data_IF_518236501806
#
_entry.id   IF_518236501806
#
_cell.length_a   1.000
_cell.length_b   1.000
_cell.length_c   1.000
_cell.angle_alpha   90.00
_cell.angle_beta   90.00
_cell.angle_gamma   90.00
#
_symmetry.space_group_name_H-M   'P 1'
#
loop_
_entity.id
_entity.type
_entity.pdbx_description
1 polymer ?
#
# COMPACT_ATOMS: atom_id res chain seq x y z
N UNK A 1 1.65 30.77 -0.57
CA UNK A 1 2.24 31.19 0.33
C UNK A 1 2.23 30.71 1.89
N UNK A 2 2.37 28.97 1.70
CA UNK A 2 2.03 27.86 2.84
C UNK A 2 3.27 27.50 3.36
N UNK A 3 4.47 28.04 2.57
CA UNK A 3 5.61 27.49 3.11
C UNK A 3 6.32 28.51 4.30
N UNK A 4 5.83 29.69 4.35
CA UNK A 4 6.16 30.86 4.97
C UNK A 4 6.66 30.96 6.48
N UNK A 5 5.71 30.12 7.01
CA UNK A 5 5.65 30.44 8.68
C UNK A 5 6.03 28.61 9.41
N UNK A 6 6.34 27.62 8.58
CA UNK A 6 6.93 26.92 9.59
C UNK A 6 8.39 27.10 9.61
N UNK A 7 9.19 27.78 10.93
CA UNK A 7 10.55 27.39 11.59
C UNK A 7 11.41 26.40 11.72
N UNK A 8 11.01 24.94 10.69
CA UNK A 8 10.73 23.83 10.85
C UNK A 8 11.44 23.37 9.13
N UNK A 9 12.06 24.20 8.43
CA UNK A 9 12.27 23.35 7.58
C UNK A 9 13.41 22.35 7.67
N UNK A 10 14.48 22.40 8.31
CA UNK A 10 15.39 21.50 8.80
C UNK A 10 14.90 20.28 8.79
N UNK A 11 13.59 19.95 9.79
CA UNK A 11 13.33 18.89 10.05
C UNK A 11 12.42 17.76 8.85
N UNK A 12 11.65 18.26 8.29
CA UNK A 12 11.09 18.40 6.82
C UNK A 12 11.48 17.21 5.99
N UNK A 13 13.18 17.33 5.84
CA UNK A 13 13.47 17.09 4.60
C UNK A 13 14.86 16.13 5.29
N UNK A 14 14.74 15.15 6.51
CA UNK A 14 15.88 15.00 6.80
C UNK A 14 16.05 13.33 5.89
N UNK A 15 15.39 13.65 4.67
CA UNK A 15 15.48 12.15 4.03
C UNK A 15 16.52 12.70 2.66
N UNK A 16 17.32 13.66 3.12
CA UNK A 16 18.33 14.60 2.38
C UNK A 16 19.63 13.54 2.04
N UNK A 17 20.01 12.26 2.20
CA UNK A 17 20.90 10.93 1.93
C UNK A 17 20.78 9.74 2.87
N UNK A 18 19.19 9.05 2.61
CA UNK A 18 19.16 8.22 3.00
C UNK A 18 18.72 6.71 2.28
N UNK A 19 19.96 6.28 2.18
CA UNK A 19 20.36 4.90 1.48
C UNK A 19 19.44 3.80 2.16
N UNK A 20 18.18 3.23 1.30
CA UNK A 20 18.04 1.78 2.19
C UNK A 20 18.72 0.82 1.45
N UNK A 21 19.61 -0.38 2.06
CA UNK A 21 20.09 -1.78 1.54
C UNK A 21 19.03 -2.14 1.26
N UNK A 22 19.20 -3.33 0.28
CA UNK A 22 18.25 -4.33 -0.07
C UNK A 22 18.31 -5.36 1.21
N UNK A 23 17.20 -5.58 1.23
CA UNK A 23 16.75 -6.41 3.06
C UNK A 23 16.75 -5.63 4.13
N UNK A 24 16.99 -4.85 4.15
CA UNK A 24 16.38 -3.65 5.05
C UNK A 24 15.48 -3.47 5.60
N UNK A 25 15.23 -3.55 6.42
CA UNK A 25 13.83 -2.97 6.97
C UNK A 25 13.82 -1.56 7.66
N UNK A 26 13.35 -0.54 6.75
CA UNK A 26 13.57 0.89 7.76
C UNK A 26 12.16 1.37 7.71
N UNK A 27 11.80 1.86 9.11
CA UNK A 27 10.65 2.67 9.53
C UNK A 27 10.56 4.06 9.89
N UNK A 28 9.69 4.88 9.23
CA UNK A 28 9.13 6.19 9.17
C UNK A 28 8.54 6.59 10.43
N UNK A 29 9.02 7.30 11.39
CA UNK A 29 8.23 7.58 13.01
C UNK A 29 6.93 8.46 12.50
N UNK A 30 5.78 8.12 12.51
CA UNK A 30 4.72 9.46 12.17
C UNK A 30 4.20 9.01 13.09
N UNK A 31 3.97 10.48 13.76
CA UNK A 31 3.04 11.01 14.85
C UNK A 31 1.48 11.00 13.64
N UNK A 32 0.27 10.46 14.28
CA UNK A 32 -0.97 10.38 13.05
C UNK A 32 -1.08 11.85 14.08
N UNK A 33 -1.03 12.78 14.88
CA UNK A 33 -1.62 13.88 14.94
C UNK A 33 -0.61 14.92 14.29
N UNK A 34 0.37 14.61 13.59
CA UNK A 34 1.07 15.53 12.83
C UNK A 34 0.60 15.35 11.55
N UNK A 35 -0.32 16.39 10.83
CA UNK A 35 -1.19 15.84 9.63
C UNK A 35 0.31 15.89 8.26
N UNK A 36 1.28 17.27 8.74
CA UNK A 36 2.03 17.34 7.84
C UNK A 36 3.09 16.16 7.44
N UNK A 37 3.64 15.76 8.95
CA UNK A 37 3.81 14.52 8.73
C UNK A 37 3.58 13.32 7.76
N UNK A 38 2.19 12.80 8.11
CA UNK A 38 1.10 12.02 7.49
C UNK A 38 1.38 12.15 5.75
N UNK A 39 1.43 13.35 5.70
CA UNK A 39 1.16 14.07 4.19
C UNK A 39 2.58 13.84 3.60
N UNK A 40 3.89 13.59 4.36
CA UNK A 40 5.07 14.07 4.22
C UNK A 40 5.55 12.15 3.56
N UNK A 41 4.68 11.35 3.97
CA UNK A 41 4.78 9.62 3.84
C UNK A 41 4.23 9.60 3.03
N UNK A 42 2.66 9.74 2.22
CA UNK A 42 2.48 9.68 1.13
C UNK A 42 3.02 10.30 0.04
N UNK A 43 3.63 11.21 0.56
CA UNK A 43 4.14 12.26 -1.21
C UNK A 43 5.65 10.81 -1.30
N UNK A 44 6.35 10.83 -0.40
CA UNK A 44 7.11 9.69 -0.39
C UNK A 44 6.89 8.33 -1.04
N UNK A 45 5.83 7.72 -0.27
CA UNK A 45 5.53 6.41 -1.42
C UNK A 45 4.90 6.45 -3.00
N UNK A 46 4.51 7.93 -3.26
CA UNK A 46 4.21 8.69 -4.32
C UNK A 46 5.26 8.72 -5.16
N UNK A 47 6.63 9.22 -4.76
CA UNK A 47 7.69 9.02 -5.18
C UNK A 47 8.49 7.98 -5.68
N UNK A 48 8.58 7.23 -4.60
CA UNK A 48 9.11 5.61 -4.82
C UNK A 48 7.95 4.82 -5.76
N UNK A 49 7.10 4.87 -5.97
CA UNK A 49 6.08 4.53 -7.21
C UNK A 49 5.87 5.14 -8.20
N UNK A 50 6.72 6.30 -8.19
CA UNK A 50 6.62 7.03 -9.77
C UNK A 50 5.29 7.66 -10.18
N UNK A 51 4.47 7.34 -8.88
CA UNK A 51 3.03 8.31 -9.18
C UNK A 51 3.57 10.16 -9.07
N UNK A 52 4.92 10.27 -8.61
CA UNK A 52 5.14 11.62 -8.59
C UNK A 52 6.63 12.14 -9.17
N UNK A 53 7.03 13.05 -9.54
CA UNK A 53 8.39 13.12 -9.72
C UNK A 53 8.91 14.48 -8.78
N UNK A 54 10.45 14.09 -8.27
CA UNK A 54 10.88 15.44 -7.72
C UNK A 54 11.28 16.81 -8.34
N UNK A 55 10.81 17.51 -8.11
CA UNK A 55 10.86 18.85 -8.78
C UNK A 55 12.46 19.37 -8.59
N UNK A 56 13.22 18.83 -7.26
CA UNK A 56 14.37 19.27 -7.25
C UNK A 56 15.54 17.85 -6.41
N UNK A 57 16.66 17.68 -6.72
CA UNK A 57 17.16 16.13 -6.22
C UNK A 57 17.12 15.23 -7.51
N UNK A 58 16.87 13.81 -7.16
CA UNK A 58 16.52 12.64 -7.67
C UNK A 58 16.12 11.46 -6.53
N UNK A 59 15.53 10.88 -6.65
CA UNK A 59 14.85 9.68 -6.34
C UNK A 59 15.69 8.22 -7.00
N UNK A 60 16.57 7.33 -6.81
CA UNK A 60 17.27 5.93 -7.08
C UNK A 60 16.96 4.78 -6.57
N UNK A 61 15.90 4.18 -7.87
CA UNK A 61 15.54 2.90 -7.74
C UNK A 61 16.59 1.70 -8.55
N UNK A 62 16.83 1.05 -8.42
CA UNK A 62 17.85 -0.21 -9.10
C UNK A 62 16.83 -0.48 -9.93
N UNK A 63 17.40 -0.94 -11.46
CA UNK A 63 16.75 -1.36 -12.21
C UNK A 63 15.66 -2.67 -12.12
N UNK A 64 16.36 -3.54 -11.12
CA UNK A 64 15.92 -4.96 -11.00
C UNK A 64 14.92 -4.89 -9.71
N UNK A 65 14.57 -3.86 -8.90
CA UNK A 65 13.77 -3.53 -7.90
C UNK A 65 12.30 -3.37 -8.09
N UNK A 66 11.34 -3.95 -7.85
CA UNK A 66 10.04 -3.87 -8.02
C UNK A 66 9.37 -2.77 -6.71
N UNK A 67 8.56 -2.00 -7.00
CA UNK A 67 8.30 -1.28 -6.20
C UNK A 67 6.79 -1.49 -5.73
N UNK A 68 6.31 -1.69 -5.21
CA UNK A 68 5.12 -2.20 -3.84
C UNK A 68 4.87 -0.72 -3.52
N UNK A 69 3.28 -0.18 -3.59
CA UNK A 69 3.38 0.75 -2.19
C UNK A 69 1.98 -0.28 -2.02
N UNK A 70 1.91 -0.48 -0.38
CA UNK A 70 0.65 -0.86 0.08
C UNK A 70 -0.30 -0.09 0.80
N UNK A 71 -0.88 0.59 0.55
CA UNK A 71 -1.64 1.90 0.98
C UNK A 71 -2.60 1.40 2.24
N UNK A 72 -2.42 2.08 3.50
CA UNK A 72 -3.30 1.86 4.70
C UNK A 72 -5.20 1.68 4.26
N UNK A 73 -5.47 2.39 3.43
CA UNK A 73 -6.81 2.54 3.33
C UNK A 73 -6.80 1.86 1.55
N UNK A 74 -7.10 0.93 0.87
CA UNK A 74 -7.26 0.55 -0.62
C UNK A 74 -8.65 1.36 -0.90
N UNK A 75 -8.27 1.45 -2.49
CA UNK A 75 -9.25 1.34 -3.42
C UNK A 75 -10.09 0.17 -3.46
N UNK A 76 -11.30 -0.13 -2.71
CA UNK A 76 -12.02 -1.19 -3.26
C UNK A 76 -12.92 -1.32 -4.29
N UNK A 77 -13.44 -2.02 -5.51
CA UNK A 77 -14.04 -1.97 -6.48
C UNK A 77 -15.51 -3.05 -5.75
N UNK A 78 -16.26 -1.86 -5.18
CA UNK A 78 -17.38 -2.71 -4.33
C UNK A 78 -18.32 -3.63 -5.12
N UNK A 79 -18.73 -3.17 -6.35
CA UNK A 79 -19.55 -4.30 -7.35
C UNK A 79 -18.56 -5.65 -8.00
N UNK A 80 -16.77 -5.37 -7.72
CA UNK A 80 -16.05 -6.54 -8.38
C UNK A 80 -15.93 -7.50 -7.57
N UNK A 81 -16.29 -8.56 -7.36
CA UNK A 81 -15.70 -10.29 -6.58
C UNK A 81 -14.78 -9.76 -5.80
N UNK A 82 -14.35 -10.57 -4.79
CA UNK A 82 -13.14 -10.50 -4.02
C UNK A 82 -12.10 -11.30 -4.81
N UNK A 83 -11.74 -12.05 -5.44
CA UNK A 83 -10.83 -12.25 -6.60
C UNK A 83 -10.67 -11.43 -7.39
N UNK A 84 -11.21 -10.92 -7.75
CA UNK A 84 -11.40 -9.27 -8.94
C UNK A 84 -10.52 -8.29 -7.91
N UNK A 85 -10.59 -7.80 -6.66
CA UNK A 85 -9.96 -7.21 -5.87
C UNK A 85 -8.85 -7.63 -5.58
N UNK A 86 -8.70 -8.75 -5.43
CA UNK A 86 -7.27 -9.31 -4.97
C UNK A 86 -6.48 -9.88 -5.71
N UNK A 87 -6.76 -10.27 -7.13
CA UNK A 87 -6.15 -9.90 -8.31
C UNK A 87 -5.59 -8.48 -9.17
N UNK A 88 -6.58 -7.37 -8.67
CA UNK A 88 -6.61 -5.90 -9.31
C UNK A 88 -4.80 -5.80 -9.73
N UNK A 89 -4.69 -5.82 -10.91
CA UNK A 89 -3.44 -5.38 -11.47
C UNK A 89 -3.11 -5.84 -11.81
N UNK A 90 -2.83 -6.90 -11.86
CA UNK A 90 -2.20 -8.16 -12.55
C UNK A 90 -2.37 -8.58 -14.31
N UNK A 91 -1.61 -9.11 -14.79
CA UNK A 91 -1.65 -8.62 -16.54
C UNK A 91 -1.78 -10.16 -16.60
N UNK A 92 -1.68 -11.24 -15.62
CA UNK A 92 -1.53 -12.59 -15.88
C UNK A 92 -2.71 -13.30 -14.62
N UNK A 93 -3.52 -14.75 -15.22
CA UNK A 93 -4.36 -15.04 -14.13
C UNK A 93 -3.32 -15.72 -12.84
N UNK A 94 -3.98 -15.60 -11.79
CA UNK A 94 -2.78 -16.13 -10.80
C UNK A 94 -4.40 -17.64 -9.84
N UNK A 95 -3.50 -18.59 -10.08
CA UNK A 95 -4.31 -19.81 -9.06
C UNK A 95 -5.10 -19.12 -7.99
N UNK A 96 -6.02 -19.46 -7.67
CA UNK A 96 -7.31 -19.33 -6.62
C UNK A 96 -6.79 -19.79 -5.32
N UNK A 97 -6.17 -21.23 -5.80
CA UNK A 97 -5.54 -21.83 -4.41
C UNK A 97 -4.16 -20.71 -3.57
N UNK A 98 -3.73 -20.15 -4.46
CA UNK A 98 -2.50 -19.71 -4.08
C UNK A 98 -2.67 -18.19 -3.55
N UNK A 99 -4.09 -17.57 -4.35
CA UNK A 99 -4.47 -16.51 -3.41
C UNK A 99 -5.46 -16.95 -1.81
N UNK A 100 -5.88 -17.87 -1.75
CA UNK A 100 -6.14 -18.75 -0.94
C UNK A 100 -5.31 -19.03 0.66
N UNK A 101 -4.66 -19.55 -0.18
CA UNK A 101 -3.03 -19.66 0.71
C UNK A 101 -2.54 -18.70 0.98
N UNK A 102 -2.35 -17.48 0.54
CA UNK A 102 -1.61 -16.55 1.09
C UNK A 102 -2.99 -15.78 1.89
N UNK A 103 -3.81 -15.18 1.52
CA UNK A 103 -4.98 -14.81 2.41
C UNK A 103 -4.84 -15.27 3.61
N UNK A 104 -4.76 -16.69 3.67
CA UNK A 104 -5.05 -17.36 5.13
C UNK A 104 -3.56 -17.06 5.79
N UNK A 105 -2.35 -17.18 5.12
CA UNK A 105 -0.46 -16.80 5.73
C UNK A 105 -1.04 -15.40 5.87
N UNK A 106 -1.72 -14.14 5.55
CA UNK A 106 -1.44 -13.26 5.99
C UNK A 106 -2.48 -12.99 7.28
N UNK A 107 -3.43 -14.06 7.26
CA UNK A 107 -4.44 -13.69 9.13
C UNK A 107 -5.53 -13.26 8.67
N UNK A 108 -5.66 -12.81 6.80
CA UNK A 108 -7.25 -12.52 6.79
C UNK A 108 -8.34 -13.25 7.14
N UNK A 109 -9.31 -13.04 7.56
CA UNK A 109 -10.88 -13.33 7.77
C UNK A 109 -11.24 -14.14 6.80
N UNK A 110 -11.56 -15.82 7.16
CA UNK A 110 -12.02 -17.34 6.19
C UNK A 110 -14.22 -16.82 5.17
N UNK A 111 -13.98 -15.22 6.07
CA UNK A 111 -15.25 -14.52 5.20
C UNK A 111 -14.57 -14.15 3.69
N UNK A 112 -14.00 -13.61 4.46
CA UNK A 112 -13.25 -12.43 2.74
C UNK A 112 -12.71 -13.18 1.35
N UNK A 113 -11.99 -14.76 1.80
CA UNK A 113 -11.45 -15.49 0.68
C UNK A 113 -11.75 -17.25 0.78
N UNK A 114 -12.75 -17.52 1.39
CA UNK A 114 -13.57 -18.88 1.13
C UNK A 114 -14.04 -18.82 -0.29
N UNK A 115 -14.07 -19.97 -0.94
CA UNK A 115 -14.57 -20.10 -2.29
C UNK A 115 -15.67 -19.46 -2.74
N UNK A 116 -16.70 -19.57 -1.98
CA UNK A 116 -17.99 -18.76 -2.30
C UNK A 116 -17.79 -16.81 -1.98
N UNK A 117 -17.12 -16.71 -1.09
CA UNK A 117 -16.45 -15.52 -1.12
C UNK A 117 -15.84 -14.38 -2.23
N UNK A 118 -14.96 -15.59 -2.77
CA UNK A 118 -13.84 -14.70 -3.83
C UNK A 118 -15.29 -14.45 -4.83
N UNK A 119 -15.73 -15.36 -4.94
CA UNK A 119 -16.92 -14.78 -6.31
C UNK A 119 -18.00 -13.49 -6.21
N UNK A 120 -18.13 -13.47 -4.64
CA UNK A 120 -19.13 -12.62 -4.46
C UNK A 120 -18.86 -10.79 -4.57
N UNK A 121 -19.98 -10.26 -4.31
CA UNK A 121 -19.28 -8.52 -4.56
C UNK A 121 -18.66 -7.66 -3.23
N UNK A 122 -17.80 -7.32 -3.59
CA UNK A 122 -16.84 -7.19 -2.36
C UNK A 122 -17.84 -6.15 -1.48
N UNK A 123 -18.83 -5.44 -1.66
CA UNK A 123 -19.90 -4.41 -0.82
C UNK A 123 -20.45 -5.86 0.06
N UNK A 124 -20.66 -6.78 -0.33
CA UNK A 124 -21.66 -7.50 0.69
C UNK A 124 -20.51 -8.60 2.16
N UNK A 125 -19.48 -8.16 1.64
CA UNK A 125 -18.50 -8.59 2.43
C UNK A 125 -17.71 -7.94 3.32
N UNK A 126 -17.18 -6.84 2.66
CA UNK A 126 -16.31 -6.13 3.72
C UNK A 126 -17.17 -4.92 4.10
N UNK A 127 -18.65 -5.20 3.65
CA UNK A 127 -19.50 -4.32 5.17
C UNK A 127 -19.37 -4.81 6.70
N UNK A 128 -18.69 -6.31 6.17
CA UNK A 128 -18.76 -7.24 8.01
C UNK A 128 -17.44 -7.24 8.14
N UNK A 129 -16.48 -6.82 7.07
CA UNK A 129 -14.76 -6.81 7.33
C UNK A 129 -14.53 -6.21 8.28
N UNK A 130 -13.25 -6.09 8.75
CA UNK A 130 -12.72 -5.27 10.55
C UNK A 130 -11.54 -4.34 9.18
N UNK A 131 -11.40 -3.46 10.01
CA UNK A 131 -10.50 -2.03 8.84
C UNK A 131 -8.96 -3.25 8.45
N UNK A 132 -8.24 -4.32 9.32
CA UNK A 132 -7.32 -5.05 9.06
C UNK A 132 -7.12 -5.47 7.80
N UNK A 133 -8.73 -6.58 7.17
CA UNK A 133 -8.82 -7.29 6.25
C UNK A 133 -8.71 -6.18 5.17
N UNK A 134 -9.30 -5.28 5.10
CA UNK A 134 -9.29 -3.70 4.29
C UNK A 134 -8.00 -3.70 3.68
N UNK A 135 -7.01 -3.41 4.59
CA UNK A 135 -5.87 -3.17 4.24
C UNK A 135 -5.10 -4.59 3.57
N UNK A 136 -5.37 -5.64 4.20
CA UNK A 136 -4.63 -6.78 3.78
C UNK A 136 -4.94 -7.10 2.31
N UNK A 137 -6.24 -6.59 1.85
CA UNK A 137 -5.84 -6.64 0.12
C UNK A 137 -5.51 -6.11 -0.40
N UNK A 138 -4.82 -4.65 -0.12
CA UNK A 138 -3.83 -4.49 -0.81
C UNK A 138 -2.23 -5.10 -0.57
N UNK A 139 -1.93 -6.20 0.28
CA UNK A 139 -0.86 -6.25 1.08
C UNK A 139 -1.45 -7.60 -0.28
N UNK A 140 -2.59 -8.25 -0.39
CA UNK A 140 -2.59 -9.33 -1.51
C UNK A 140 -1.96 -8.52 -2.48
N UNK A 141 -2.88 -7.70 -3.29
CA UNK A 141 -2.35 -7.41 -4.70
C UNK A 141 -0.88 -7.40 -4.49
N UNK A 142 -0.05 -6.98 -3.77
CA UNK A 142 1.34 -6.39 -4.17
C UNK A 142 1.97 -7.88 -3.82
N UNK A 143 1.41 -8.80 -3.42
CA UNK A 143 2.17 -10.21 -3.43
C UNK A 143 1.93 -11.43 -4.37
N UNK A 144 0.89 -11.22 -4.70
CA UNK A 144 0.46 -12.16 -6.23
C UNK A 144 1.19 -11.38 -7.27
#
# INVERSE_FOLDING_TARGET
DFFASAGRKEDFFAILDASIELGQLYGLPVDDADPVKVIGISILCDLLGGLRFPLHGVVLIPPHVNVMVVPRNPGILEMASMLENLTCGLEEACDEADIVALCKALGMSSGCYNYEALFQPANKLLSFANSIDKSLVALVRALV
#
